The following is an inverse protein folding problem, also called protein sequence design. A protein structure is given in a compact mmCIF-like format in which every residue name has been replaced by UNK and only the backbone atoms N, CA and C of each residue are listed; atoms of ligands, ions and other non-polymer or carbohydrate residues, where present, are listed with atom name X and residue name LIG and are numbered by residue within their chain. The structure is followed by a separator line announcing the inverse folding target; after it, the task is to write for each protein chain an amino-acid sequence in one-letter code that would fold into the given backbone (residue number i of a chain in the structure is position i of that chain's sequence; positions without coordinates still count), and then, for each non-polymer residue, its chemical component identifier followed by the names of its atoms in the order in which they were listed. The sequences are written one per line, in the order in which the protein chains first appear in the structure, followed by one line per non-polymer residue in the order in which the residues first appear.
data_IF_881193588318
#
_entry.id   IF_881193588318
#
_cell.length_a   1.000
_cell.length_b   1.000
_cell.length_c   1.000
_cell.angle_alpha   90.00
_cell.angle_beta   90.00
_cell.angle_gamma   90.00
#
_symmetry.space_group_name_H-M   'P 1'
#
loop_
_entity.id
_entity.type
_entity.pdbx_description
1 polymer ?
#
# COMPACT_ATOMS: atom_id res chain seq x y z
N UNK A 1 -18.75 -16.26 17.98
CA UNK A 1 -18.13 -16.30 16.93
C UNK A 1 -16.53 -14.97 17.07
N UNK A 2 -16.69 -14.25 18.25
CA UNK A 2 -15.70 -13.32 18.39
C UNK A 2 -14.12 -14.33 18.53
N UNK A 3 -14.27 -15.18 19.05
CA UNK A 3 -13.25 -16.01 19.23
C UNK A 3 -13.09 -17.04 18.22
N UNK A 4 -13.71 -17.24 17.81
CA UNK A 4 -13.41 -18.17 15.65
C UNK A 4 -12.81 -17.54 14.93
N UNK A 5 -13.44 -15.94 15.21
CA UNK A 5 -12.61 -14.97 14.17
C UNK A 5 -11.33 -14.62 14.45
N UNK A 6 -10.80 -14.75 15.58
CA UNK A 6 -9.82 -14.24 16.24
C UNK A 6 -8.30 -15.60 15.91
N UNK A 7 -8.82 -16.88 16.40
CA UNK A 7 -8.58 -17.87 16.13
C UNK A 7 -7.79 -18.31 15.04
N UNK A 8 -9.15 -17.67 13.67
CA UNK A 8 -8.83 -17.67 12.11
C UNK A 8 -8.10 -16.95 11.93
N UNK A 9 -7.79 -16.06 12.45
CA UNK A 9 -7.34 -14.83 12.12
C UNK A 9 -5.46 -14.74 12.57
N UNK A 10 -5.39 -15.31 13.55
CA UNK A 10 -4.41 -15.67 14.28
C UNK A 10 -3.69 -17.04 13.18
N UNK A 11 -4.41 -18.18 13.14
CA UNK A 11 -4.05 -19.23 11.89
C UNK A 11 -3.45 -18.80 10.78
N UNK A 12 -4.05 -17.54 10.23
CA UNK A 12 -3.64 -17.32 8.95
C UNK A 12 -2.47 -16.60 8.90
N UNK A 13 -2.50 -15.88 9.69
CA UNK A 13 -1.11 -15.12 10.26
C UNK A 13 0.12 -16.07 10.63
N UNK A 14 0.12 -17.31 11.56
CA UNK A 14 0.89 -17.82 11.52
C UNK A 14 1.53 -19.06 10.38
N UNK A 15 0.11 -19.12 9.43
CA UNK A 15 0.45 -20.14 8.09
C UNK A 15 1.61 -19.26 7.07
N UNK A 16 1.36 -17.87 7.10
CA UNK A 16 1.52 -16.64 6.98
C UNK A 16 2.98 -16.46 6.88
N UNK A 17 3.77 -16.59 8.22
CA UNK A 17 4.90 -17.07 8.42
C UNK A 17 5.61 -17.97 8.51
N UNK A 18 4.88 -19.20 8.21
CA UNK A 18 5.54 -20.22 8.20
C UNK A 18 5.47 -20.64 6.93
N UNK A 19 5.31 -20.14 5.72
CA UNK A 19 5.11 -19.81 4.11
C UNK A 19 4.43 -20.70 3.81
N UNK A 20 2.88 -21.24 4.41
CA UNK A 20 2.30 -21.96 3.95
C UNK A 20 1.10 -21.61 3.06
N UNK A 21 0.62 -19.84 3.29
CA UNK A 21 -0.22 -18.90 2.94
C UNK A 21 0.47 -18.05 2.29
N UNK A 22 -0.12 -17.90 1.33
CA UNK A 22 0.22 -16.41 0.07
C UNK A 22 -0.61 -15.76 0.28
N UNK A 23 -0.17 -14.39 0.82
CA UNK A 23 -0.89 -13.48 1.49
C UNK A 23 -1.51 -12.49 0.30
N UNK A 24 -2.73 -12.40 -0.19
CA UNK A 24 -3.18 -11.58 -1.39
C UNK A 24 -3.69 -10.52 -0.76
N UNK A 25 -3.03 -9.58 -1.60
CA UNK A 25 -3.30 -7.90 -1.46
C UNK A 25 -4.48 -7.57 -2.45
N UNK A 26 -5.69 -7.43 -2.40
CA UNK A 26 -6.05 -6.56 -3.99
C UNK A 26 -6.01 -5.20 -3.98
N UNK A 27 -5.07 -4.77 -5.53
CA UNK A 27 -4.89 -3.37 -5.42
C UNK A 27 -6.15 -2.18 -5.53
N UNK A 28 -6.90 -1.75 -4.70
CA UNK A 28 -7.68 -0.78 -5.20
C UNK A 28 -7.46 0.41 -5.93
N UNK A 29 -6.32 1.00 -4.49
CA UNK A 29 -5.59 2.54 -5.32
C UNK A 29 -6.38 3.63 -5.38
N UNK A 30 -6.37 4.32 -6.60
CA UNK A 30 -7.39 5.40 -7.30
C UNK A 30 -8.26 4.67 -7.80
N UNK A 31 -8.64 3.44 -8.03
CA UNK A 31 -9.37 2.50 -9.43
C UNK A 31 -10.36 2.88 -8.76
N UNK A 32 -11.47 3.32 -7.78
CA UNK A 32 -12.89 3.61 -7.17
C UNK A 32 -13.12 5.22 -8.14
N UNK A 33 -12.04 5.72 -8.40
CA UNK A 33 -12.67 6.88 -9.14
C UNK A 33 -12.92 7.88 -8.50
N UNK A 34 -12.62 8.32 -6.80
CA UNK A 34 -13.74 9.18 -6.15
C UNK A 34 -14.81 8.95 -5.84
N UNK A 35 -15.35 7.49 -5.81
CA UNK A 35 -16.74 7.17 -5.82
C UNK A 35 -16.57 6.01 -4.28
N UNK A 36 -17.47 5.79 -3.56
CA UNK A 36 -17.65 5.64 -2.38
C UNK A 36 -18.00 4.35 -2.72
N UNK A 37 -19.29 3.86 -3.65
CA UNK A 37 -20.31 2.79 -4.15
C UNK A 37 -19.13 1.79 -5.31
N UNK A 38 -18.10 2.72 -5.72
CA UNK A 38 -17.23 1.60 -6.47
C UNK A 38 -16.64 1.23 -5.99
N UNK A 39 -15.96 1.84 -4.67
CA UNK A 39 -15.03 1.78 -3.46
C UNK A 39 -15.48 0.02 -2.94
N UNK A 40 -16.23 0.10 -2.08
CA UNK A 40 -17.34 -0.88 -1.78
C UNK A 40 -17.75 -2.10 -2.54
N UNK A 41 -17.65 -1.66 -3.83
CA UNK A 41 -18.15 -3.19 -5.22
C UNK A 41 -16.53 -3.33 -5.31
N UNK A 42 -15.33 -2.73 -5.27
CA UNK A 42 -14.03 -3.26 -5.47
C UNK A 42 -14.07 -4.55 -3.81
N UNK A 43 -13.82 -3.96 -2.80
CA UNK A 43 -13.56 -4.35 -1.46
C UNK A 43 -15.19 -5.58 -1.51
N UNK A 44 -16.23 -5.71 -1.82
CA UNK A 44 -16.97 -6.67 -2.10
C UNK A 44 -16.27 -8.13 -3.56
N UNK A 45 -15.88 -7.52 -4.41
CA UNK A 45 -15.13 -8.40 -5.38
C UNK A 45 -13.91 -9.19 -4.64
N UNK A 46 -13.13 -7.84 -3.96
CA UNK A 46 -11.88 -8.45 -3.32
C UNK A 46 -12.04 -9.95 -1.73
N UNK A 47 -13.46 -9.80 -1.19
CA UNK A 47 -13.88 -10.63 -0.44
C UNK A 47 -14.33 -11.66 -1.38
N UNK A 48 -14.77 -11.61 -2.25
CA UNK A 48 -15.70 -12.98 -3.53
C UNK A 48 -14.57 -13.40 -3.29
N UNK A 49 -13.37 -12.43 -3.88
CA UNK A 49 -12.00 -13.26 -4.92
C UNK A 49 -10.99 -13.94 -3.53
N UNK A 50 -11.39 -14.09 -2.06
CA UNK A 50 -10.73 -14.79 -0.58
C UNK A 50 -9.84 -13.79 -0.76
N UNK A 51 -9.66 -12.62 -1.01
CA UNK A 51 -8.47 -11.86 -0.64
C UNK A 51 -7.86 -11.39 0.76
N UNK A 52 -6.69 -11.50 1.50
CA UNK A 52 -6.57 -11.09 2.88
C UNK A 52 -6.89 -9.89 3.30
N UNK A 53 -6.64 -9.08 2.18
CA UNK A 53 -6.43 -7.33 2.30
C UNK A 53 -7.09 -6.58 1.14
N UNK A 54 -7.44 -5.66 1.51
CA UNK A 54 -7.66 -4.16 0.20
C UNK A 54 -6.53 -3.24 0.39
N UNK A 55 -5.80 -2.46 -0.57
CA UNK A 55 -5.12 -1.94 -0.67
C UNK A 55 -5.12 -0.36 -1.09
N UNK A 56 -5.71 0.86 -0.45
CA UNK A 56 -5.48 2.07 -0.90
C UNK A 56 -4.63 2.89 -0.93
N UNK A 57 -4.86 3.89 -1.68
CA UNK A 57 -3.41 5.04 -1.30
C UNK A 57 -3.97 6.45 -0.77
N UNK A 58 -3.26 6.92 -0.46
CA UNK A 58 -3.37 8.13 0.94
C UNK A 58 -2.05 9.83 0.09
N UNK A 59 -2.85 10.66 -0.29
CA UNK A 59 -1.86 11.43 -0.52
C UNK A 59 -2.23 13.07 0.18
N UNK A 60 -1.42 13.88 0.17
CA UNK A 60 -1.15 15.33 0.43
C UNK A 60 -1.09 15.96 -0.58
N UNK A 61 -2.14 16.11 -1.68
CA UNK A 61 -1.87 16.63 -3.09
C UNK A 61 -0.57 17.53 -3.20
N UNK A 62 -0.72 18.64 -2.65
CA UNK A 62 0.55 19.83 -2.70
C UNK A 62 1.88 18.98 -1.92
N UNK A 63 2.01 18.52 -1.36
CA UNK A 63 2.97 17.89 -1.01
C UNK A 63 3.87 17.13 -1.82
N UNK A 64 2.82 16.15 -2.28
CA UNK A 64 3.57 15.13 -3.24
C UNK A 64 4.14 15.81 -5.01
N UNK A 65 3.14 16.51 -5.49
CA UNK A 65 3.36 17.50 -6.63
C UNK A 65 3.62 18.67 -6.61
N UNK A 66 4.45 18.96 -7.33
CA UNK A 66 4.88 20.68 -7.87
C UNK A 66 4.04 21.19 -8.24
N UNK A 67 3.86 22.63 -8.22
CA UNK A 67 2.86 24.01 -8.86
C UNK A 67 2.94 23.33 -9.89
N UNK A 68 3.48 23.49 -10.80
CA UNK A 68 3.70 23.65 -11.68
C UNK A 68 3.33 22.35 -13.01
N UNK A 69 3.39 21.38 -12.23
CA UNK A 69 3.03 20.34 -12.32
C UNK A 69 1.54 20.36 -11.64
N UNK A 70 0.84 20.75 -11.29
CA UNK A 70 -0.67 20.59 -10.52
C UNK A 70 -1.16 21.29 -11.51
N UNK A 71 -0.94 22.65 -12.01
CA UNK A 71 -1.38 23.51 -12.74
C UNK A 71 -1.09 23.12 -14.44
N UNK A 72 -0.63 21.96 -14.62
CA UNK A 72 -0.41 21.56 -16.17
C UNK A 72 -1.64 20.83 -16.61
N UNK A 73 -1.82 21.30 -17.89
CA UNK A 73 -3.14 20.71 -18.43
C UNK A 73 -3.59 18.99 -17.62
N UNK A 74 -4.67 18.28 -18.09
CA UNK A 74 -5.01 17.06 -17.92
C UNK A 74 -6.75 16.81 -17.94
N UNK A 75 -7.18 16.56 -18.72
CA UNK A 75 -8.94 16.56 -19.31
C UNK A 75 -8.92 15.51 -18.11
N UNK A 76 -10.30 15.46 -17.20
CA UNK A 76 -11.05 14.59 -16.66
C UNK A 76 -12.38 14.94 -15.67
N UNK A 77 -13.08 13.82 -15.57
CA UNK A 77 -14.33 14.42 -15.42
C UNK A 77 -14.16 15.47 -13.96
N UNK A 78 -13.63 15.81 -13.72
CA UNK A 78 -13.19 16.87 -12.30
C UNK A 78 -13.20 18.22 -12.48
N UNK A 79 -12.08 18.11 -14.21
CA UNK A 79 -11.75 19.88 -14.87
C UNK A 79 -10.58 19.68 -15.62
N UNK A 80 -9.78 20.04 -15.63
CA UNK A 80 -8.60 20.79 -16.88
C UNK A 80 -7.28 20.58 -16.58
N UNK A 81 -7.17 20.12 -15.53
CA UNK A 81 -5.29 20.44 -14.34
C UNK A 81 -5.37 19.12 -13.92
N UNK A 82 -3.90 18.76 -13.76
CA UNK A 82 -4.13 17.92 -12.72
C UNK A 82 -4.21 17.48 -11.44
N UNK A 83 -4.30 19.43 -10.77
CA UNK A 83 -4.91 19.55 -9.55
C UNK A 83 -5.88 18.95 -9.67
N UNK A 84 -7.42 19.33 -9.99
CA UNK A 84 -8.22 19.15 -10.58
C UNK A 84 -8.78 17.43 -10.28
N UNK A 85 -7.60 16.77 -10.62
CA UNK A 85 -8.32 14.98 -11.30
C UNK A 85 -7.30 14.60 -10.17
N UNK A 86 -6.21 14.60 -9.47
CA UNK A 86 -5.58 14.39 -8.74
C UNK A 86 -6.39 14.41 -7.03
N UNK A 87 -7.35 15.90 -6.58
CA UNK A 87 -7.95 16.23 -5.81
C UNK A 87 -9.68 15.20 -5.74
N UNK A 88 -9.62 15.22 -7.06
CA UNK A 88 -11.01 14.74 -7.72
C UNK A 88 -10.32 12.89 -7.10
N UNK A 89 -10.04 12.34 -7.42
CA UNK A 89 -9.06 11.06 -7.34
C UNK A 89 -9.19 10.83 -5.29
N UNK A 90 -9.42 11.64 -4.57
CA UNK A 90 -8.39 11.45 -3.03
C UNK A 90 -9.61 11.44 -2.18
N UNK A 91 -9.44 10.40 -1.29
CA UNK A 91 -10.89 10.39 -0.25
C UNK A 91 -10.40 11.28 0.72
N UNK A 92 -11.37 12.24 1.40
CA UNK A 92 -11.09 12.60 2.92
C UNK A 92 -11.19 11.74 4.06
N UNK A 93 -11.46 12.45 5.47
CA UNK A 93 -11.57 11.55 6.20
C UNK A 93 -13.29 10.91 5.97
N UNK A 94 -14.29 11.22 5.85
CA UNK A 94 -15.20 10.27 5.32
C UNK A 94 -15.62 9.72 4.78
N UNK A 95 -14.81 9.65 3.61
CA UNK A 95 -14.77 8.21 3.03
C UNK A 95 -13.88 6.95 3.47
N UNK A 96 -12.87 7.48 4.16
CA UNK A 96 -12.31 6.42 4.80
C UNK A 96 -12.52 5.98 6.00
N UNK A 97 -13.17 6.61 7.08
CA UNK A 97 -14.17 6.32 8.14
C UNK A 97 -15.15 5.08 7.47
N UNK A 98 -15.81 5.44 6.16
CA UNK A 98 -16.89 4.54 6.05
C UNK A 98 -15.95 3.20 5.33
N UNK A 99 -14.78 3.27 4.71
CA UNK A 99 -14.09 2.00 4.34
C UNK A 99 -13.58 1.42 5.23
N UNK A 100 -12.93 1.87 6.30
CA UNK A 100 -12.78 1.40 7.42
C UNK A 100 -13.94 0.26 8.17
N UNK A 101 -15.12 1.09 8.41
CA UNK A 101 -16.28 0.60 9.07
C UNK A 101 -16.72 -0.36 8.07
N UNK A 102 -16.82 -0.15 6.42
CA UNK A 102 -16.86 -1.40 5.85
C UNK A 102 -16.17 -2.73 5.24
N UNK A 103 -15.12 -2.58 5.81
CA UNK A 103 -13.86 -3.19 5.71
C UNK A 103 -13.90 -4.33 6.57
N UNK A 104 -14.50 -3.43 8.34
CA UNK A 104 -14.45 -4.40 9.20
C UNK A 104 -15.95 -5.16 8.73
N UNK A 105 -17.11 -4.45 8.51
CA UNK A 105 -18.29 -5.68 8.13
C UNK A 105 -18.24 -6.59 7.28
N UNK A 106 -17.10 -6.59 6.52
CA UNK A 106 -16.84 -7.52 5.57
C UNK A 106 -15.71 -8.90 5.48
N UNK A 107 -15.38 -8.04 6.95
CA UNK A 107 -14.03 -9.24 7.90
C UNK A 107 -12.82 -8.72 6.67
N UNK A 108 -12.70 -8.17 6.14
CA UNK A 108 -11.13 -8.01 5.32
C UNK A 108 -10.51 -7.04 5.77
N UNK A 109 -9.08 -7.29 6.07
CA UNK A 109 -8.42 -6.18 6.14
C UNK A 109 -8.00 -5.22 5.51
N UNK A 110 -7.77 -4.19 5.46
CA UNK A 110 -7.26 -2.65 4.64
C UNK A 110 -6.11 -2.05 5.12
N UNK A 111 -5.28 -1.37 4.36
CA UNK A 111 -4.40 -0.14 4.53
C UNK A 111 -4.51 0.30 3.34
N UNK A 112 -3.22 1.29 3.47
CA UNK A 112 -3.28 2.28 2.26
C UNK A 112 -1.58 2.57 2.08
N UNK A 113 -1.15 2.54 0.97
CA UNK A 113 0.29 3.71 0.72
C UNK A 113 0.33 4.99 0.85
N UNK A 114 0.85 5.44 1.94
CA UNK A 114 1.10 6.63 2.16
C UNK A 114 1.85 7.37 1.30
N UNK A 115 1.81 8.52 0.51
CA UNK A 115 2.84 9.10 -0.22
C UNK A 115 3.55 10.18 0.15
N UNK A 116 3.35 10.45 1.47
CA UNK A 116 4.07 11.56 2.46
C UNK A 116 3.64 11.60 3.96
N UNK A 117 4.71 12.35 4.42
CA UNK A 117 4.31 12.47 6.16
C UNK A 117 2.46 12.90 7.10
N UNK A 118 2.39 13.41 6.16
CA UNK A 118 0.64 13.84 6.42
C UNK A 118 -0.40 12.78 6.51
N UNK A 119 0.01 12.27 5.02
CA UNK A 119 -0.99 10.85 4.61
C UNK A 119 -0.68 9.78 5.59
N UNK A 120 0.39 9.65 6.19
CA UNK A 120 0.50 8.60 7.17
C UNK A 120 0.18 9.07 8.24
N UNK A 121 0.50 10.31 9.27
CA UNK A 121 -0.17 10.37 10.18
C UNK A 121 -2.00 10.17 10.01
N UNK A 122 -2.31 10.95 9.06
CA UNK A 122 -3.87 10.63 8.50
C UNK A 122 -4.44 9.28 8.77
N UNK A 123 -3.53 8.31 8.14
CA UNK A 123 -3.99 6.56 8.63
C UNK A 123 -3.22 6.47 10.01
N UNK A 124 -2.45 6.86 10.99
CA UNK A 124 -2.59 6.42 12.05
C UNK A 124 -3.77 6.63 13.12
N UNK A 125 -4.74 7.13 12.76
CA UNK A 125 -5.67 7.06 13.52
C UNK A 125 -6.95 6.03 13.24
N UNK A 126 -6.52 5.15 11.95
CA UNK A 126 -7.10 3.48 11.78
C UNK A 126 -6.43 3.09 12.52
N UNK A 127 -6.80 1.56 13.05
CA UNK A 127 -6.14 0.36 13.68
C UNK A 127 -5.65 -0.15 12.53
N UNK A 128 -4.67 0.21 12.09
CA UNK A 128 -4.07 -0.49 10.98
C UNK A 128 -3.24 -1.49 10.63
N UNK A 129 -3.17 -2.88 10.71
CA UNK A 129 -2.62 -4.36 11.09
C UNK A 129 -0.92 -4.08 10.20
N UNK A 130 -1.42 -3.61 9.09
CA UNK A 130 0.09 -3.09 7.78
C UNK A 130 -0.18 -1.86 7.77
N UNK A 131 1.66 -1.48 7.21
CA UNK A 131 2.10 -0.29 6.62
C UNK A 131 2.30 -0.70 4.79
N UNK A 132 2.47 0.37 3.97
CA UNK A 132 2.58 0.10 2.68
C UNK A 132 3.69 1.13 2.17
N UNK A 133 4.94 0.73 2.14
CA UNK A 133 5.67 1.90 0.78
C UNK A 133 5.45 1.48 -0.77
N UNK A 134 5.32 2.64 -1.58
CA UNK A 134 5.30 2.74 -2.29
C UNK A 134 6.63 3.00 -3.29
N UNK A 135 6.69 2.15 -4.53
CA UNK A 135 8.17 2.32 -5.06
C UNK A 135 8.73 3.75 -5.40
N UNK A 136 7.61 4.46 -5.84
CA UNK A 136 8.27 6.13 -5.56
C UNK A 136 8.63 6.68 -4.59
N UNK A 137 8.49 6.26 -3.31
CA UNK A 137 8.70 6.59 -2.03
C UNK A 137 9.52 5.98 -1.30
N UNK A 138 10.47 4.72 -1.74
CA UNK A 138 11.18 4.20 -1.04
C UNK A 138 12.81 4.95 -0.67
N UNK A 139 12.64 6.27 -1.43
CA UNK A 139 13.72 7.09 -1.42
C UNK A 139 13.75 7.95 -0.43
N UNK A 140 12.15 8.38 -0.01
CA UNK A 140 11.92 9.42 1.23
C UNK A 140 12.50 8.99 2.31
N UNK A 141 13.46 9.42 2.70
CA UNK A 141 13.67 8.72 4.45
C UNK A 141 13.13 9.16 5.34
N UNK A 142 12.83 9.98 5.61
CA UNK A 142 11.92 10.89 6.07
C UNK A 142 9.95 9.98 6.66
N UNK A 143 9.78 9.35 5.17
CA UNK A 143 8.73 8.59 5.31
C UNK A 143 8.75 7.15 5.66
N UNK A 144 10.50 6.76 5.57
CA UNK A 144 10.47 5.39 5.93
C UNK A 144 10.72 5.47 7.15
N UNK A 145 10.93 6.56 8.02
CA UNK A 145 11.62 6.81 9.01
C UNK A 145 10.07 6.53 10.23
N UNK A 146 9.10 7.80 9.34
CA UNK A 146 7.97 7.18 10.05
C UNK A 146 7.19 5.85 10.10
N UNK A 147 7.01 5.76 9.09
CA UNK A 147 6.15 4.42 9.07
C UNK A 147 7.24 3.09 9.61
N UNK A 148 8.58 3.28 9.74
CA UNK A 148 9.07 2.14 10.62
C UNK A 148 9.23 2.69 11.81
N UNK A 149 8.84 3.49 12.68
CA UNK A 149 8.63 4.12 13.74
C UNK A 149 7.56 3.48 14.18
N UNK A 150 6.49 2.99 14.00
CA UNK A 150 4.77 2.52 14.42
C UNK A 150 5.40 1.03 14.13
N UNK A 151 6.72 0.45 13.55
CA UNK A 151 6.56 -0.98 14.16
C UNK A 151 5.41 -1.81 13.38
N UNK A 152 5.09 -1.12 13.22
CA UNK A 152 3.83 -2.48 12.39
C UNK A 152 4.25 -2.72 10.96
N UNK A 153 3.91 -4.26 10.50
CA UNK A 153 4.09 -5.08 9.43
C UNK A 153 4.26 -4.24 8.11
N UNK A 154 5.13 -3.75 7.37
CA UNK A 154 5.31 -2.98 6.23
C UNK A 154 5.57 -4.00 5.52
N UNK A 155 4.79 -3.50 3.93
CA UNK A 155 5.22 -3.71 2.96
C UNK A 155 5.80 -3.06 1.95
N UNK A 156 7.27 -3.32 1.37
CA UNK A 156 8.05 -2.08 0.69
C UNK A 156 8.08 -2.67 -0.47
N UNK A 157 7.82 -1.99 -1.49
CA UNK A 157 8.26 -2.11 -2.93
C UNK A 157 8.60 -1.26 -3.63
N UNK A 158 9.62 -2.34 -4.24
CA UNK A 158 11.01 -1.79 -4.86
C UNK A 158 11.42 -1.38 -5.93
N UNK A 159 9.88 -1.31 -7.06
CA UNK A 159 9.80 -0.96 -8.52
C UNK A 159 10.93 0.56 -8.56
N UNK A 160 11.54 0.69 -9.84
CA UNK A 160 12.51 1.46 -10.00
C UNK A 160 13.46 1.83 -8.98
N UNK A 161 13.94 0.85 -8.11
CA UNK A 161 14.76 1.05 -7.54
C UNK A 161 16.53 0.44 -7.93
N UNK A 162 17.04 1.33 -7.13
CA UNK A 162 18.74 0.16 -7.22
C UNK A 162 18.76 -0.38 -5.90
N UNK A 163 19.91 -1.33 -6.18
CA UNK A 163 20.36 -2.48 -4.99
C UNK A 163 20.49 -1.45 -3.59
N UNK A 164 21.09 0.04 -3.81
CA UNK A 164 21.91 1.05 -3.14
C UNK A 164 20.79 1.44 -2.43
N UNK A 165 19.29 1.81 -2.96
CA UNK A 165 18.39 2.45 -2.19
C UNK A 165 17.74 1.31 -1.65
N UNK A 166 17.61 0.06 -1.71
CA UNK A 166 16.88 -0.82 -1.42
C UNK A 166 17.36 -1.60 0.10
N UNK A 167 19.47 -1.41 -0.13
CA UNK A 167 19.78 -1.39 0.91
C UNK A 167 19.76 -0.56 2.17
N UNK A 168 19.43 0.84 1.81
CA UNK A 168 19.40 1.63 2.84
C UNK A 168 17.80 1.56 3.06
N UNK A 169 16.92 1.35 2.74
CA UNK A 169 15.69 1.69 3.26
C UNK A 169 15.42 0.28 4.29
N UNK A 170 16.02 -1.06 4.03
CA UNK A 170 16.02 -2.27 4.68
C UNK A 170 16.79 -2.01 6.05
N UNK A 171 18.02 -1.07 6.10
CA UNK A 171 18.77 -0.57 7.61
C UNK A 171 18.33 0.25 7.74
N UNK A 172 17.10 1.00 7.26
CA UNK A 172 15.99 1.87 8.14
C UNK A 172 15.08 1.21 9.43
N UNK A 173 14.39 0.01 8.18
CA UNK A 173 13.29 -0.81 9.16
C UNK A 173 14.28 -1.60 9.90
N UNK A 174 15.03 -2.21 10.16
CA UNK A 174 16.08 -2.83 10.65
C UNK A 174 16.41 -2.29 12.04
N UNK A 175 16.93 -0.69 11.82
CA UNK A 175 17.42 -0.12 13.07
C UNK A 175 16.27 0.41 13.88
N UNK A 176 15.20 0.29 13.28
CA UNK A 176 13.23 0.86 14.17
C UNK A 176 12.96 -0.82 14.64
N UNK A 177 13.96 -1.87 14.25
CA UNK A 177 13.02 -3.18 14.53
C UNK A 177 11.87 -3.20 13.88
N UNK A 178 11.92 -2.68 13.03
CA UNK A 178 10.28 -2.80 11.90
C UNK A 178 10.21 -4.20 11.70
N UNK A 179 9.09 -4.97 11.47
CA UNK A 179 9.12 -6.16 10.83
C UNK A 179 8.36 -5.54 9.37
N UNK A 180 8.80 -6.66 8.20
CA UNK A 180 8.78 -5.76 6.95
C UNK A 180 9.20 -7.02 5.64
N UNK A 181 8.67 -7.08 4.58
CA UNK A 181 8.56 -7.93 3.96
C UNK A 181 9.10 -6.72 2.01
N UNK A 182 9.87 -7.48 1.12
CA UNK A 182 10.09 -6.51 0.10
C UNK A 182 9.15 -6.85 -1.15
N UNK A 183 8.65 -6.12 -1.70
CA UNK A 183 7.59 -6.64 -2.67
C UNK A 183 8.52 -6.40 -3.96
N UNK A 184 9.04 -7.20 -5.10
CA UNK A 184 9.24 -7.14 -6.40
C UNK A 184 7.96 -6.13 -7.22
N UNK A 185 8.13 -5.26 -7.70
CA UNK A 185 7.29 -4.22 -8.62
C UNK A 185 7.96 -4.03 -9.67
N UNK A 186 6.96 -3.81 -10.90
CA UNK A 186 7.57 -2.92 -11.83
C UNK A 186 6.60 -1.93 -12.48
N UNK A 187 7.34 -0.72 -12.56
CA UNK A 187 6.40 0.69 -12.78
C UNK A 187 6.00 0.93 -13.92
N UNK A 188 6.00 0.30 -15.26
CA UNK A 188 5.19 0.73 -16.44
C UNK A 188 3.89 -0.06 -16.11
N UNK A 189 3.12 0.68 -16.91
CA UNK A 189 1.81 0.18 -17.25
C UNK A 189 1.26 0.90 -18.57
N UNK A 190 0.89 -0.31 -19.41
CA UNK A 190 0.97 -1.81 -18.86
C UNK A 190 2.41 -2.51 -19.09
N UNK A 191 2.88 -3.35 -18.25
CA UNK A 191 4.15 -4.02 -18.03
C UNK A 191 4.16 -5.22 -19.26
N UNK A 192 5.44 -4.80 -20.23
CA UNK A 192 5.79 -5.46 -20.88
C UNK A 192 6.07 -6.95 -20.08
N UNK A 193 5.46 -8.40 -20.94
CA UNK A 193 5.97 -9.60 -20.81
C UNK A 193 7.51 -10.24 -19.90
N UNK A 194 7.80 -9.67 -20.72
CA UNK A 194 9.95 -9.46 -20.99
C UNK A 194 10.35 -8.47 -19.86
N UNK A 195 9.34 -7.49 -18.86
CA UNK A 195 10.52 -6.96 -18.33
C UNK A 195 9.45 -7.43 -16.68
N UNK A 196 8.81 -8.22 -16.51
CA UNK A 196 8.52 -8.86 -15.12
C UNK A 196 9.36 -9.51 -14.35
N UNK A 197 10.56 -9.67 -14.59
CA UNK A 197 11.80 -9.81 -14.31
C UNK A 197 11.85 -10.62 -12.92
N UNK A 198 10.78 -11.94 -12.85
CA UNK A 198 10.23 -12.65 -12.03
C UNK A 198 11.87 -13.48 -10.59
N UNK A 199 12.80 -13.50 -11.73
CA UNK A 199 13.96 -14.10 -10.51
C UNK A 199 14.71 -13.09 -9.52
N UNK A 200 13.77 -11.80 -9.91
CA UNK A 200 14.67 -10.79 -8.47
C UNK A 200 14.00 -11.29 -7.14
N UNK A 201 12.93 -12.22 -7.33
CA UNK A 201 12.24 -12.51 -5.80
C UNK A 201 12.76 -13.35 -5.22
N UNK A 202 13.17 -14.17 -5.71
CA UNK A 202 14.36 -15.05 -4.82
C UNK A 202 15.80 -14.09 -4.70
N UNK A 203 16.31 -13.76 -5.87
CA UNK A 203 17.39 -13.04 -5.33
C UNK A 203 17.57 -11.75 -4.54
N UNK A 204 16.18 -11.30 -4.00
CA UNK A 204 16.10 -10.27 -3.19
C UNK A 204 15.71 -10.85 -1.45
N UNK A 205 14.95 -12.04 -1.89
CA UNK A 205 15.21 -12.98 -0.86
C UNK A 205 16.54 -14.15 0.04
N UNK A 206 17.28 -13.91 -1.10
CA UNK A 206 18.52 -14.57 -0.68
C UNK A 206 19.60 -13.45 0.01
N UNK A 207 19.20 -12.04 -0.42
CA UNK A 207 19.98 -10.98 -0.47
C UNK A 207 19.77 -10.41 1.10
N UNK A 208 18.57 -10.56 1.11
CA UNK A 208 17.96 -9.35 2.53
C UNK A 208 17.21 -10.69 3.50
N UNK A 209 17.47 -11.62 3.43
CA UNK A 209 16.90 -12.61 4.24
C UNK A 209 15.42 -12.52 4.96
N UNK A 210 14.96 -12.04 4.18
CA UNK A 210 13.33 -11.37 4.73
C UNK A 210 12.43 -12.44 3.61
N UNK A 211 11.17 -11.96 3.70
CA UNK A 211 10.36 -12.96 3.09
C UNK A 211 9.98 -11.64 1.86
N UNK A 212 9.31 -12.22 0.53
CA UNK A 212 9.46 -11.10 -0.35
C UNK A 212 8.65 -11.79 -1.43
N UNK A 213 7.59 -11.15 -1.97
CA UNK A 213 6.24 -11.15 -2.18
C UNK A 213 6.52 -10.31 -4.19
#
# INVERSE_FOLDING_TARGET
MKKLSEALEKDKGEEMMNGKHVFIVAEIGINHNGDMDIAKKLIDWAVLADCDAVKFQKRTVDRVYTKEYLDSYRESPWGTTQRAQKEGLEFGKEEYDEIDRYCREKKIAWFASAWDIEAQKFLQQYDLKYNKIASAMLTNDELLKEVAGEQKYTFIATGMSTYEEIDHAVEVFRSYNCPFELMHCNSTYPMPKEDANLNLIPALRKRYGCQVG
#
